data_IF_305880221531
#
_entry.id   IF_305880221531
#
_cell.length_a   1.000
_cell.length_b   1.000
_cell.length_c   1.000
_cell.angle_alpha   90.00
_cell.angle_beta   90.00
_cell.angle_gamma   90.00
#
_symmetry.space_group_name_H-M   'P 1'
#
loop_
_entity.id
_entity.type
_entity.pdbx_description
1 polymer ?
#
# COMPACT_ATOMS: atom_id res chain seq x y z
N UNK A 1 -2.43 -1.57 -34.08
CA UNK A 1 -2.90 -1.13 -33.15
C UNK A 1 -1.75 -0.31 -32.35
N UNK A 2 -1.48 0.64 -32.61
CA UNK A 2 -0.14 2.03 -31.96
C UNK A 2 -0.19 1.64 -30.37
N UNK A 3 1.32 1.02 -29.82
CA UNK A 3 1.06 1.53 -28.25
C UNK A 3 1.22 2.96 -28.02
N UNK A 4 -0.14 3.32 -28.53
CA UNK A 4 0.38 5.44 -28.00
C UNK A 4 -1.16 5.54 -27.11
N UNK A 5 -1.96 4.35 -26.73
CA UNK A 5 -3.61 5.03 -26.22
C UNK A 5 -3.86 4.51 -25.34
N UNK A 6 -2.80 4.06 -24.14
CA UNK A 6 -3.03 3.90 -22.88
C UNK A 6 -3.48 5.38 -22.42
N UNK A 7 -4.42 5.61 -21.53
CA UNK A 7 -4.96 6.66 -21.36
C UNK A 7 -4.37 6.51 -20.14
N UNK A 8 -2.77 7.29 -19.65
CA UNK A 8 -2.46 7.96 -18.63
C UNK A 8 -3.16 8.92 -17.82
N UNK A 9 -3.94 8.16 -16.85
CA UNK A 9 -4.14 9.04 -15.56
C UNK A 9 -3.18 9.26 -14.81
N UNK A 10 -2.35 10.38 -15.53
CA UNK A 10 -1.48 11.10 -14.84
C UNK A 10 -2.63 11.66 -13.25
N UNK A 11 -1.87 10.83 -12.39
CA UNK A 11 -2.32 11.97 -11.34
C UNK A 11 -1.28 13.71 -11.55
N UNK A 12 -2.13 14.43 -12.28
CA UNK A 12 -2.09 15.58 -12.56
C UNK A 12 -2.56 15.84 -11.04
N UNK A 13 -1.41 16.09 -10.37
CA UNK A 13 -1.31 17.24 -9.06
C UNK A 13 -0.92 18.71 -9.63
N UNK A 14 -2.19 19.21 -10.12
CA UNK A 14 -2.19 20.88 -10.49
C UNK A 14 -1.88 21.23 -9.06
N UNK A 15 -1.04 21.43 -8.68
CA UNK A 15 -0.48 22.39 -7.53
C UNK A 15 -1.10 23.85 -7.70
N UNK A 16 -2.59 23.75 -8.35
CA UNK A 16 -3.59 24.91 -8.39
C UNK A 16 -3.39 25.25 -6.49
N UNK A 17 -2.73 26.06 -6.61
CA UNK A 17 -2.07 27.69 -5.80
C UNK A 17 -3.88 27.52 -4.57
N UNK A 18 -3.36 26.34 -3.85
CA UNK A 18 -3.75 26.14 -2.34
C UNK A 18 -3.59 27.84 -2.01
N UNK A 19 -4.07 28.28 -0.79
CA UNK A 19 -3.82 29.28 -0.44
C UNK A 19 -2.65 29.33 0.49
N UNK A 20 -1.95 30.29 0.72
CA UNK A 20 -0.29 29.88 1.55
C UNK A 20 -1.32 30.14 3.02
N UNK A 21 -1.76 29.01 3.72
CA UNK A 21 -2.51 28.78 4.76
C UNK A 21 -2.51 27.44 5.50
N UNK A 22 -1.27 27.12 5.48
CA UNK A 22 -0.92 25.83 6.46
C UNK A 22 -1.99 24.43 6.32
N UNK A 23 -1.69 23.70 5.92
CA UNK A 23 -2.48 22.56 5.97
C UNK A 23 -0.94 21.95 5.89
N UNK A 24 -0.36 22.49 6.96
CA UNK A 24 0.90 21.44 7.46
C UNK A 24 0.56 20.94 8.44
N UNK A 25 1.21 18.87 7.99
CA UNK A 25 0.82 18.05 8.67
C UNK A 25 1.06 18.01 10.39
N UNK A 26 0.33 17.37 11.04
CA UNK A 26 0.45 17.91 12.43
C UNK A 26 1.46 16.81 13.22
N UNK A 27 2.21 17.09 12.88
CA UNK A 27 3.24 15.38 12.89
C UNK A 27 3.23 15.10 15.13
N UNK A 28 2.61 16.29 15.70
CA UNK A 28 2.18 16.29 17.58
C UNK A 28 2.19 14.91 17.75
N UNK A 29 0.75 14.03 17.30
CA UNK A 29 0.44 12.97 17.68
C UNK A 29 1.47 12.06 17.71
N UNK A 30 2.31 11.78 16.44
CA UNK A 30 3.22 10.86 16.08
C UNK A 30 4.31 11.30 16.91
N UNK A 31 4.35 12.48 17.03
CA UNK A 31 6.03 12.76 18.46
C UNK A 31 5.48 12.47 19.09
N UNK A 32 4.16 12.70 19.89
CA UNK A 32 4.09 12.19 21.65
C UNK A 32 3.93 10.37 21.45
N UNK A 33 3.59 10.31 20.62
CA UNK A 33 3.66 8.38 20.80
C UNK A 33 5.32 7.87 21.09
N UNK A 34 5.67 8.73 19.67
CA UNK A 34 7.36 8.05 19.56
C UNK A 34 7.84 8.36 21.41
N UNK A 35 7.88 9.78 21.45
CA UNK A 35 8.59 9.89 22.77
C UNK A 35 7.96 9.07 23.89
N UNK A 36 6.93 8.26 23.78
CA UNK A 36 6.70 7.77 24.64
C UNK A 36 7.04 6.20 24.53
N UNK A 37 7.45 6.16 23.42
CA UNK A 37 8.05 4.65 23.11
C UNK A 37 9.62 4.46 23.03
N UNK A 38 9.87 5.09 22.89
CA UNK A 38 11.66 5.21 22.71
C UNK A 38 12.15 5.24 24.48
N UNK A 39 12.01 5.28 25.57
CA UNK A 39 12.53 4.88 26.47
C UNK A 39 12.03 3.80 27.09
N UNK A 40 10.92 3.30 26.15
CA UNK A 40 10.44 1.61 26.67
C UNK A 40 11.27 0.97 25.50
N UNK A 41 12.12 1.16 24.73
CA UNK A 41 13.05 0.69 23.66
C UNK A 41 14.12 0.79 24.00
N UNK A 42 15.11 1.12 24.34
CA UNK A 42 16.49 1.44 25.17
C UNK A 42 17.62 1.35 24.02
N UNK A 43 17.51 0.06 22.95
CA UNK A 43 18.11 -0.71 21.88
C UNK A 43 17.70 0.10 20.65
N UNK A 44 16.58 1.04 20.30
CA UNK A 44 16.16 1.40 19.49
C UNK A 44 16.82 3.05 19.10
N UNK A 45 16.60 3.67 17.81
CA UNK A 45 17.22 4.21 17.07
C UNK A 45 15.75 5.41 16.91
N UNK A 46 14.45 4.71 17.78
CA UNK A 46 13.70 5.96 17.83
C UNK A 46 13.64 7.62 18.37
N UNK A 47 14.64 7.71 18.54
CA UNK A 47 15.43 9.08 19.05
C UNK A 47 15.57 10.07 18.00
N UNK A 48 16.39 9.55 17.12
CA UNK A 48 16.47 9.98 15.88
C UNK A 48 15.09 10.76 15.25
N UNK A 49 14.27 9.65 15.16
CA UNK A 49 13.05 10.12 14.33
C UNK A 49 12.56 11.28 15.64
N UNK A 50 12.31 11.25 16.45
CA UNK A 50 11.88 12.40 17.62
C UNK A 50 12.78 13.77 17.41
N UNK A 51 13.81 13.58 17.31
CA UNK A 51 14.81 14.57 16.73
C UNK A 51 14.31 15.57 15.63
N UNK A 52 14.45 14.41 14.52
CA UNK A 52 13.91 15.12 12.92
C UNK A 52 12.52 16.03 13.47
N UNK A 53 11.85 14.98 14.07
CA UNK A 53 10.11 16.01 13.86
C UNK A 53 9.98 17.25 15.22
N UNK A 54 10.59 17.06 15.95
CA UNK A 54 11.24 17.76 16.97
C UNK A 54 11.57 19.32 16.12
N UNK A 55 12.68 19.15 15.14
CA UNK A 55 13.63 20.19 14.49
C UNK A 55 12.10 20.41 13.40
N UNK A 56 11.18 19.60 12.77
CA UNK A 56 10.44 20.23 11.64
C UNK A 56 9.23 21.03 12.37
N UNK A 57 8.56 20.74 13.49
CA UNK A 57 7.87 21.45 14.17
C UNK A 57 8.52 22.80 14.83
N UNK A 58 9.63 22.53 15.47
CA UNK A 58 10.43 23.88 15.61
C UNK A 58 10.55 25.39 14.14
N UNK A 59 10.92 24.71 13.13
CA UNK A 59 10.25 25.40 11.47
C UNK A 59 9.14 25.54 11.53
N UNK A 60 8.48 24.76 11.45
CA UNK A 60 6.55 25.40 10.98
C UNK A 60 6.57 26.68 11.98
N UNK A 61 6.61 26.18 13.33
CA UNK A 61 6.67 27.54 14.91
C UNK A 61 7.34 28.90 13.46
N UNK A 62 8.61 28.83 12.82
CA UNK A 62 8.92 30.16 12.66
C UNK A 62 9.01 30.49 11.01
N UNK A 63 7.81 29.79 10.83
CA UNK A 63 7.18 30.08 9.35
C UNK A 63 8.26 29.72 8.36
N UNK A 64 8.98 28.53 8.55
CA UNK A 64 10.14 28.18 7.15
C UNK A 64 9.78 27.54 6.38
N UNK A 65 9.86 26.98 5.08
CA UNK A 65 9.09 26.54 3.87
C UNK A 65 10.27 24.98 4.37
N UNK A 66 9.62 23.81 4.24
CA UNK A 66 10.23 22.43 4.65
C UNK A 66 9.40 21.44 5.04
N UNK A 67 10.14 20.14 4.36
CA UNK A 67 11.15 19.48 5.10
C UNK A 67 12.00 19.26 3.18
N UNK A 68 13.65 19.70 3.59
CA UNK A 68 14.90 19.63 2.59
C UNK A 68 15.51 18.38 3.51
N UNK A 69 16.27 18.01 1.97
CA UNK A 69 17.38 16.77 2.48
C UNK A 69 18.58 17.24 3.26
N UNK A 70 19.08 17.95 3.45
CA UNK A 70 19.68 18.38 4.73
C UNK A 70 19.29 18.12 6.13
N UNK A 71 17.91 18.54 6.39
CA UNK A 71 16.96 17.99 7.35
C UNK A 71 16.89 16.78 7.70
N UNK A 72 17.10 15.84 7.15
CA UNK A 72 17.54 14.45 7.37
C UNK A 72 18.65 13.84 8.06
N UNK A 73 18.33 13.10 8.73
CA UNK A 73 19.94 12.21 9.16
C UNK A 73 20.85 11.66 7.86
N UNK A 74 22.01 11.28 7.80
CA UNK A 74 22.50 10.30 6.55
C UNK A 74 21.45 9.22 6.37
N UNK A 75 20.90 8.34 5.34
CA UNK A 75 20.41 7.81 4.95
C UNK A 75 20.34 6.45 5.53
N UNK A 76 21.67 5.96 5.87
CA UNK A 76 21.70 4.67 6.46
C UNK A 76 21.45 4.94 8.24
N UNK A 77 21.50 6.05 8.61
CA UNK A 77 20.94 6.09 10.03
C UNK A 77 19.32 6.13 9.88
N UNK A 78 19.05 7.03 9.06
CA UNK A 78 17.03 7.05 8.96
C UNK A 78 16.97 6.30 8.53
N UNK A 79 17.06 5.38 7.54
CA UNK A 79 16.76 3.95 7.23
C UNK A 79 16.40 3.61 8.90
N UNK A 80 17.26 2.82 9.07
CA UNK A 80 17.79 2.23 10.38
C UNK A 80 16.68 2.66 11.39
N UNK A 81 16.37 3.57 11.52
CA UNK A 81 15.87 4.28 12.74
C UNK A 81 14.49 4.53 12.58
N UNK A 82 13.97 4.59 10.65
CA UNK A 82 12.08 4.30 10.67
C UNK A 82 12.05 2.78 10.47
N UNK A 83 12.97 1.88 10.77
CA UNK A 83 12.83 0.42 10.01
C UNK A 83 12.69 0.34 11.78
N UNK A 84 13.20 1.24 12.63
CA UNK A 84 13.12 0.63 14.16
C UNK A 84 11.31 1.17 15.01
N UNK A 85 11.26 2.26 14.41
CA UNK A 85 9.86 3.08 14.51
C UNK A 85 8.62 2.37 14.22
N UNK A 86 9.10 1.86 13.12
CA UNK A 86 7.90 1.01 12.32
C UNK A 86 7.44 -0.45 12.87
N UNK A 87 8.43 -1.11 13.50
CA UNK A 87 8.79 -2.74 13.77
C UNK A 87 8.34 -1.95 15.28
N UNK A 88 8.44 -1.30 15.82
CA UNK A 88 7.85 -0.99 17.87
C UNK A 88 6.61 -0.49 17.46
N UNK A 89 6.12 0.43 16.75
CA UNK A 89 4.90 0.65 16.39
C UNK A 89 3.73 -0.65 16.19
N UNK A 90 4.36 -1.10 15.03
CA UNK A 90 3.39 -2.55 14.37
C UNK A 90 3.09 -3.49 15.99
N UNK A 91 4.86 -3.77 16.07
CA UNK A 91 4.42 -4.67 17.91
C UNK A 91 3.67 -4.36 18.86
N UNK A 92 3.52 -2.78 19.33
CA UNK A 92 2.52 -2.17 20.52
C UNK A 92 1.51 -2.48 19.94
N UNK A 93 1.23 -2.32 18.71
CA UNK A 93 -0.20 -2.54 17.97
C UNK A 93 -1.05 -3.81 17.96
N UNK A 94 -0.03 -4.24 17.52
CA UNK A 94 -0.31 -6.32 17.73
C UNK A 94 -0.69 -6.87 18.96
N UNK A 95 0.09 -6.18 19.78
CA UNK A 95 -0.02 -6.50 21.26
C UNK A 95 -0.94 -6.08 21.91
N UNK A 96 -1.77 -4.73 21.36
CA UNK A 96 -3.17 -4.46 22.52
C UNK A 96 -4.48 -4.45 21.70
N UNK A 97 -4.02 -4.94 20.66
CA UNK A 97 -5.38 -4.77 19.55
C UNK A 97 -6.64 -6.04 19.89
N UNK A 98 -5.64 -7.18 20.83
CA UNK A 98 -7.10 -7.87 21.42
C UNK A 98 -7.91 -7.63 22.03
N UNK A 99 -7.94 -5.99 22.36
CA UNK A 99 -8.96 -5.59 23.42
C UNK A 99 -9.76 -4.43 22.60
N UNK A 100 -8.70 -3.69 22.16
CA UNK A 100 -9.25 -1.92 21.28
C UNK A 100 -8.54 -1.99 19.96
N UNK A 101 -8.73 -1.25 19.24
CA UNK A 101 -8.19 -0.48 18.38
C UNK A 101 -8.17 1.18 18.95
N UNK A 102 -6.60 1.70 19.39
CA UNK A 102 -6.42 2.57 19.76
C UNK A 102 -6.55 3.84 18.95
N UNK A 103 -7.67 4.78 19.01
CA UNK A 103 -8.15 5.69 17.78
C UNK A 103 -6.76 6.75 17.11
N UNK A 104 -6.35 6.35 15.63
CA UNK A 104 -5.00 6.83 15.01
C UNK A 104 -4.18 6.28 15.03
N UNK A 105 -3.89 4.85 15.65
CA UNK A 105 -2.49 4.16 15.79
C UNK A 105 -2.14 3.91 14.24
N UNK A 106 -3.26 3.16 13.35
CA UNK A 106 -2.67 2.98 12.36
C UNK A 106 -2.25 4.05 11.44
N UNK A 107 -2.70 5.28 11.23
CA UNK A 107 -2.54 6.60 10.98
C UNK A 107 -1.31 6.94 11.29
N UNK A 108 -0.79 6.55 12.44
CA UNK A 108 0.81 6.57 12.41
C UNK A 108 1.69 5.55 11.66
N UNK A 109 1.65 4.37 11.62
CA UNK A 109 2.12 3.36 10.50
C UNK A 109 2.02 4.38 9.33
N UNK A 110 0.65 5.09 8.98
CA UNK A 110 0.78 5.77 7.29
C UNK A 110 1.77 7.02 7.65
N UNK A 111 1.67 7.84 8.42
CA UNK A 111 2.48 8.76 8.81
C UNK A 111 3.37 8.37 8.59
N UNK A 112 4.49 7.94 9.59
CA UNK A 112 6.14 6.93 9.31
C UNK A 112 6.57 7.02 7.86
N UNK A 113 5.56 5.91 7.38
CA UNK A 113 6.00 6.03 5.64
C UNK A 113 5.77 6.82 5.41
N UNK A 114 4.71 8.01 5.20
CA UNK A 114 4.85 8.79 4.33
C UNK A 114 5.67 9.76 4.44
N UNK A 115 6.65 10.18 5.54
CA UNK A 115 7.96 10.68 5.89
C UNK A 115 8.94 9.98 5.38
N UNK A 116 9.04 8.84 5.41
CA UNK A 116 10.30 8.10 4.66
C UNK A 116 10.19 8.45 3.27
N UNK A 117 8.63 8.68 2.64
CA UNK A 117 8.47 8.95 1.17
C UNK A 117 8.75 10.28 0.63
N UNK A 118 8.76 11.15 1.89
CA UNK A 118 8.89 12.54 1.53
C UNK A 118 10.84 12.83 1.65
N UNK A 119 11.20 12.05 2.20
CA UNK A 119 12.98 12.27 2.28
C UNK A 119 13.23 11.73 0.62
N UNK A 120 12.75 11.17 -0.29
CA UNK A 120 12.88 11.07 -1.88
C UNK A 120 12.72 12.18 -2.50
N UNK A 121 11.45 12.76 -1.99
CA UNK A 121 10.84 14.09 -2.89
C UNK A 121 11.85 15.32 -2.16
N UNK A 122 11.76 15.40 -1.29
CA UNK A 122 13.17 16.75 -0.53
C UNK A 122 14.27 16.05 -0.91
N UNK A 123 15.24 15.27 -1.30
CA UNK A 123 16.43 15.04 -2.18
C UNK A 123 16.47 15.39 -3.61
N UNK A 124 15.02 15.40 -4.27
CA UNK A 124 14.99 15.38 -5.80
C UNK A 124 14.77 17.22 -5.91
N UNK A 125 13.85 17.82 -4.60
CA UNK A 125 13.89 19.21 -5.22
C UNK A 125 15.14 19.76 -4.72
N UNK A 126 16.19 19.33 -3.67
CA UNK A 126 17.54 19.77 -3.42
C UNK A 126 18.35 20.03 -4.87
N UNK A 127 18.55 18.31 -4.92
CA UNK A 127 19.21 18.09 -6.22
C UNK A 127 18.71 18.23 -7.30
N UNK A 128 17.47 18.08 -7.56
CA UNK A 128 16.97 18.26 -9.29
C UNK A 128 17.28 17.37 -9.90
N UNK A 129 17.63 15.70 -9.53
CA UNK A 129 17.95 14.44 -9.26
C UNK A 129 17.50 13.60 -8.02
N UNK A 130 17.34 12.17 -8.43
CA UNK A 130 17.28 10.92 -7.35
C UNK A 130 19.02 11.11 -7.09
N UNK A 131 18.70 10.31 -5.54
CA UNK A 131 19.91 10.44 -5.16
C UNK A 131 20.92 9.88 -5.51
N UNK A 132 22.21 9.66 -5.99
CA UNK A 132 22.90 8.67 -6.46
C UNK A 132 23.08 7.49 -5.54
N UNK A 133 23.52 6.51 -6.24
CA UNK A 133 23.96 5.25 -5.39
C UNK A 133 23.06 4.47 -4.33
N UNK A 134 21.68 5.05 -4.64
CA UNK A 134 20.00 4.57 -3.75
C UNK A 134 19.74 3.54 -4.77
N UNK A 135 19.13 2.74 -4.31
CA UNK A 135 18.60 1.84 -4.90
C UNK A 135 16.88 2.07 -3.91
N UNK A 136 16.54 3.06 -4.46
CA UNK A 136 15.05 3.36 -4.06
C UNK A 136 14.21 2.06 -3.63
N UNK A 137 14.25 1.10 -4.49
CA UNK A 137 13.58 -0.13 -4.67
C UNK A 137 13.48 -1.22 -3.29
N UNK A 138 14.62 -1.37 -3.34
CA UNK A 138 15.59 -2.01 -2.03
C UNK A 138 14.85 -1.22 -0.66
N UNK A 139 15.38 -0.34 -0.95
CA UNK A 139 14.92 0.63 0.41
C UNK A 139 13.61 0.41 0.81
N UNK A 140 12.66 1.19 -0.34
CA UNK A 140 11.12 0.83 -0.32
C UNK A 140 10.60 -0.21 0.64
N UNK A 141 11.19 -1.62 -0.18
CA UNK A 141 10.78 -2.79 -0.09
C UNK A 141 11.22 -3.50 1.73
N UNK A 142 12.45 -2.48 2.15
CA UNK A 142 12.86 -3.21 3.33
C UNK A 142 11.70 -2.34 4.42
N UNK A 143 11.43 -1.03 4.01
CA UNK A 143 10.47 -0.39 5.00
C UNK A 143 9.02 -0.93 4.88
N UNK A 144 8.36 -1.33 4.10
CA UNK A 144 7.44 -2.22 3.26
C UNK A 144 6.97 -3.21 4.80
N UNK A 145 8.10 -4.28 5.36
CA UNK A 145 8.06 -5.06 5.62
C UNK A 145 7.38 -5.11 7.15
N UNK A 146 7.69 -4.11 7.86
CA UNK A 146 6.99 -4.46 9.14
C UNK A 146 5.23 -3.80 8.59
N UNK A 147 5.25 -2.75 7.64
CA UNK A 147 3.41 -2.72 7.34
C UNK A 147 2.99 -3.80 6.81
N UNK A 148 3.85 -4.65 6.27
CA UNK A 148 3.25 -6.01 5.32
C UNK A 148 2.25 -7.08 6.75
N UNK A 149 3.72 -7.03 7.63
CA UNK A 149 3.35 -8.00 9.21
C UNK A 149 2.04 -7.29 9.21
N UNK A 150 1.91 -5.91 9.68
CA UNK A 150 0.67 -5.12 10.24
C UNK A 150 -0.58 -5.70 9.12
N UNK A 151 -0.51 -5.48 8.19
CA UNK A 151 -1.70 -5.96 6.94
C UNK A 151 -2.19 -7.76 6.79
N UNK A 152 -0.97 -8.66 7.37
CA UNK A 152 -1.39 -9.79 7.68
C UNK A 152 -1.79 -10.08 8.61
N UNK A 153 -1.76 -9.48 9.69
CA UNK A 153 -2.32 -9.09 11.19
C UNK A 153 -3.70 -8.60 10.84
N UNK A 154 -3.97 -7.83 10.34
CA UNK A 154 -5.38 -7.47 9.91
C UNK A 154 -5.65 -7.98 8.79
N UNK A 155 -5.67 -8.32 7.90
CA UNK A 155 -6.29 -10.10 7.33
C UNK A 155 -6.48 -11.04 7.80
N UNK A 156 -6.26 -11.40 9.10
CA UNK A 156 -6.80 -13.02 9.72
C UNK A 156 -7.98 -12.03 10.66
N UNK A 157 -7.98 -10.93 11.36
CA UNK A 157 -8.62 -10.35 12.30
C UNK A 157 -10.06 -9.06 11.64
N UNK A 158 -9.38 -9.03 10.57
CA UNK A 158 -10.54 -7.91 9.71
C UNK A 158 -12.00 -7.87 9.56
N UNK A 159 -12.73 -9.50 9.56
CA UNK A 159 -13.88 -9.68 10.26
C UNK A 159 -14.46 -10.09 11.85
N UNK A 160 -13.55 -10.01 12.80
CA UNK A 160 -13.54 -9.60 14.36
C UNK A 160 -14.48 -8.32 14.30
N UNK A 161 -14.93 -8.10 15.88
CA UNK A 161 -16.15 -6.74 16.02
C UNK A 161 -14.95 -5.38 16.10
N UNK A 162 -14.00 -5.48 16.58
CA UNK A 162 -12.81 -4.47 16.69
C UNK A 162 -12.35 -4.23 15.73
N UNK A 163 -12.40 -4.67 14.06
CA UNK A 163 -11.94 -4.31 12.95
C UNK A 163 -13.35 -3.98 12.65
N UNK A 164 -14.03 -4.77 12.70
CA UNK A 164 -15.66 -4.41 12.08
C UNK A 164 -16.07 -3.06 12.28
N UNK A 165 -16.36 -2.91 13.72
CA UNK A 165 -16.70 -1.15 14.03
C UNK A 165 -15.61 -0.13 13.79
N UNK A 166 -13.89 -0.29 12.90
CA UNK A 166 -13.33 0.48 12.67
C UNK A 166 -12.44 0.73 11.45
N UNK A 167 -13.43 -0.03 10.52
CA UNK A 167 -13.24 -0.41 8.88
C UNK A 167 -12.57 0.66 8.08
N UNK A 168 -12.70 1.77 8.69
CA UNK A 168 -13.05 3.18 8.15
C UNK A 168 -11.75 3.66 8.38
N UNK A 169 -11.22 3.07 9.51
CA UNK A 169 -9.43 3.45 10.26
C UNK A 169 -8.54 2.70 9.24
N UNK A 170 -8.88 1.14 9.00
CA UNK A 170 -8.00 0.33 8.00
C UNK A 170 -7.79 0.93 6.89
N UNK A 171 -9.34 1.38 6.11
CA UNK A 171 -9.31 2.40 4.70
C UNK A 171 -8.77 2.99 4.45
N UNK A 172 -8.44 4.03 5.70
CA UNK A 172 -7.53 5.31 6.11
C UNK A 172 -6.01 4.77 5.84
N UNK A 173 -5.07 4.09 6.34
CA UNK A 173 -4.45 3.22 6.36
C UNK A 173 -3.82 3.08 4.85
N UNK A 174 -4.50 2.03 4.88
CA UNK A 174 -4.14 1.24 3.32
C UNK A 174 -4.23 2.50 2.30
N UNK A 175 -5.07 3.66 2.50
CA UNK A 175 -5.19 4.75 1.19
C UNK A 175 -3.76 5.45 1.21
N UNK A 176 -3.30 5.68 2.69
CA UNK A 176 -2.54 6.42 2.71
C UNK A 176 -0.90 6.23 2.17
N UNK A 177 -0.61 4.49 2.15
CA UNK A 177 0.12 3.67 2.19
C UNK A 177 0.00 3.83 0.49
N UNK A 178 -0.93 3.51 0.17
CA UNK A 178 -1.58 3.51 -1.29
C UNK A 178 -0.93 4.60 -1.95
N UNK A 179 -1.05 5.74 -1.47
CA UNK A 179 -0.84 7.02 -1.65
C UNK A 179 1.04 7.03 -2.01
N UNK A 180 1.35 6.72 -0.71
CA UNK A 180 2.86 6.65 -0.63
C UNK A 180 3.71 6.20 -1.97
N UNK A 181 2.95 4.96 -1.47
CA UNK A 181 3.94 3.88 -2.66
C UNK A 181 3.11 4.45 -4.67
N UNK A 182 2.74 4.86 -4.77
CA UNK A 182 2.33 6.20 -5.90
C UNK A 182 3.09 6.77 -6.21
N UNK A 183 3.05 7.13 -5.51
CA UNK A 183 4.38 8.49 -4.92
C UNK A 183 5.52 8.39 -5.26
N UNK A 184 6.16 7.36 -5.06
CA UNK A 184 7.51 6.55 -4.70
C UNK A 184 7.49 6.03 -6.38
N UNK A 185 6.41 5.43 -6.58
CA UNK A 185 6.58 4.60 -8.06
C UNK A 185 6.92 6.09 -9.14
N UNK A 186 6.28 6.82 -8.94
CA UNK A 186 6.67 8.12 -10.15
C UNK A 186 8.11 8.22 -9.94
N UNK A 187 8.69 7.76 -8.86
CA UNK A 187 10.75 8.26 -9.19
C UNK A 187 11.77 7.41 -9.73
N UNK A 188 10.70 6.35 -9.20
CA UNK A 188 12.35 5.01 -10.50
C UNK A 188 12.23 5.47 -11.95
N UNK A 189 13.81 6.45 -11.81
CA UNK A 189 14.34 6.28 -13.06
C UNK A 189 13.85 5.06 -14.05
N UNK A 190 13.22 6.00 -15.37
CA UNK A 190 11.99 4.51 -16.43
C UNK A 190 10.69 5.03 -16.43
N UNK A 191 10.06 5.22 -15.06
CA UNK A 191 9.17 5.41 -15.19
C UNK A 191 7.98 4.05 -14.84
N UNK A 192 8.62 3.04 -14.88
CA UNK A 192 8.11 1.84 -15.63
C UNK A 192 7.35 0.93 -14.11
N UNK A 193 6.18 1.03 -14.51
CA UNK A 193 5.18 0.95 -12.92
C UNK A 193 5.69 -0.95 -12.88
N UNK A 194 5.94 -1.83 -13.94
CA UNK A 194 6.12 -3.28 -13.62
C UNK A 194 7.25 -3.10 -12.71
N UNK A 195 8.38 -2.86 -13.09
CA UNK A 195 9.85 -2.64 -12.18
C UNK A 195 9.59 -2.22 -10.99
N UNK A 196 9.34 -0.81 -10.78
CA UNK A 196 8.74 -0.63 -9.16
C UNK A 196 8.24 -1.74 -8.32
N UNK A 197 6.67 -2.00 -9.11
CA UNK A 197 6.10 -2.93 -8.46
C UNK A 197 6.40 -4.39 -8.11
N UNK A 198 7.33 -5.20 -9.14
CA UNK A 198 7.43 -6.49 -8.92
C UNK A 198 9.17 -6.56 -8.24
N UNK A 199 9.77 -5.13 -8.26
CA UNK A 199 10.92 -5.10 -6.74
C UNK A 199 10.43 -4.79 -5.72
N UNK A 200 8.96 -4.17 -5.13
CA UNK A 200 8.59 -4.58 -3.91
C UNK A 200 7.69 -5.56 -3.30
N UNK A 201 7.37 -6.38 -4.28
CA UNK A 201 6.44 -7.85 -3.96
C UNK A 201 7.39 -8.48 -3.21
N UNK A 202 6.02 -8.90 -2.10
CA UNK A 202 6.45 -10.24 -1.34
C UNK A 202 5.75 -11.01 -1.12
N UNK A 203 5.88 -12.05 -0.48
CA UNK A 203 4.31 -13.40 -0.27
C UNK A 203 3.48 -12.51 0.83
N UNK A 204 3.84 -11.22 1.93
CA UNK A 204 2.60 -11.01 2.55
C UNK A 204 2.20 -9.44 2.06
N UNK A 205 2.79 -9.11 0.99
CA UNK A 205 2.03 -7.97 0.44
C UNK A 205 0.79 -8.42 -0.22
N UNK A 206 0.03 -9.64 -0.48
CA UNK A 206 -1.07 -9.83 -0.80
C UNK A 206 -2.52 -9.67 0.34
N UNK A 207 -1.77 -9.67 1.62
CA UNK A 207 -2.23 -9.18 2.75
C UNK A 207 -3.24 -7.90 2.66
N UNK A 208 -2.27 -6.70 2.44
CA UNK A 208 -3.20 -5.56 1.78
C UNK A 208 -4.13 -5.20 0.94
N UNK A 209 -4.04 -6.45 0.43
CA UNK A 209 -5.01 -6.53 -1.07
C UNK A 209 -6.69 -6.91 -0.33
N UNK A 210 -6.09 -8.08 0.40
CA UNK A 210 -6.90 -8.71 0.73
C UNK A 210 -7.67 -8.03 2.24
N UNK A 211 -6.96 -7.09 2.40
CA UNK A 211 -7.70 -6.19 3.44
C UNK A 211 -9.06 -5.21 3.03
N UNK A 212 -7.97 -4.64 1.58
CA UNK A 212 -8.96 -3.43 1.07
C UNK A 212 -9.50 -4.23 0.23
N UNK A 213 -10.03 -5.76 -0.30
CA UNK A 213 -11.10 -5.65 -0.72
C UNK A 213 -12.27 -6.17 0.28
N UNK A 214 -11.98 -6.25 2.01
CA UNK A 214 -12.84 -6.21 2.95
C UNK A 214 -13.16 -4.71 2.84
N UNK A 215 -13.00 -4.05 2.95
CA UNK A 215 -12.85 -2.02 3.13
C UNK A 215 -14.16 -2.23 2.04
N UNK A 216 -14.09 -2.51 1.20
CA UNK A 216 -14.67 -1.85 -0.40
C UNK A 216 -15.83 -2.71 0.05
N UNK A 217 -15.82 -3.84 0.41
CA UNK A 217 -16.62 -4.70 0.49
C UNK A 217 -17.99 -4.48 1.70
N UNK A 218 -17.49 -4.14 2.44
CA UNK A 218 -18.08 -2.97 3.95
C UNK A 218 -18.73 -1.86 4.06
N UNK A 219 -17.71 -1.35 3.46
CA UNK A 219 -17.65 0.83 3.78
C UNK A 219 -18.01 1.34 2.18
N UNK A 220 -18.65 1.90 2.10
CA UNK A 220 -18.51 2.88 0.91
C UNK A 220 -17.11 4.15 0.98
N UNK A 221 -15.94 3.21 0.68
CA UNK A 221 -14.40 3.95 0.80
C UNK A 221 -14.65 5.42 0.22
N UNK A 222 -15.13 6.73 0.96
CA UNK A 222 -14.89 7.58 0.49
C UNK A 222 -13.34 7.60 0.57
N UNK A 223 -12.65 7.65 -0.73
CA UNK A 223 -10.97 7.80 -0.74
C UNK A 223 -10.56 8.95 -1.19
N UNK A 224 -10.06 9.89 -0.46
CA UNK A 224 -9.30 11.07 -1.10
C UNK A 224 -8.77 10.95 -2.61
N UNK A 225 -8.27 9.67 -3.25
CA UNK A 225 -7.80 9.17 -4.26
C UNK A 225 -8.72 8.27 -4.75
N UNK A 226 -8.66 8.34 -6.72
CA UNK A 226 -9.60 7.12 -6.74
C UNK A 226 -9.28 5.82 -7.10
N UNK A 227 -10.51 5.09 -6.13
CA UNK A 227 -9.96 3.66 -5.60
C UNK A 227 -9.57 3.04 -6.72
N UNK A 228 -9.45 3.01 -8.37
CA UNK A 228 -8.60 2.66 -9.10
C UNK A 228 -7.20 3.04 -9.23
N UNK A 229 -6.73 4.07 -8.70
CA UNK A 229 -5.39 4.09 -8.15
C UNK A 229 -4.72 2.98 -7.30
N UNK A 230 -5.42 3.41 -5.66
CA UNK A 230 -5.00 2.52 -4.67
C UNK A 230 -5.49 0.86 -5.13
N UNK A 231 -6.33 0.52 -5.58
CA UNK A 231 -6.31 -0.97 -6.23
C UNK A 231 -5.18 -1.10 -6.87
N UNK A 232 -4.58 -0.34 -7.93
CA UNK A 232 -3.13 -0.87 -8.89
C UNK A 232 -2.21 -1.09 -7.72
N UNK A 233 -1.69 -0.09 -6.87
CA UNK A 233 -1.06 -0.30 -6.28
C UNK A 233 -0.42 -1.76 -5.31
N UNK A 234 -1.77 -2.22 -4.86
CA UNK A 234 -1.82 -3.39 -3.90
C UNK A 234 -2.12 -4.96 -5.04
N UNK A 235 -2.28 -4.66 -6.04
CA UNK A 235 -3.02 -6.00 -7.28
C UNK A 235 -0.91 -5.87 -8.02
N UNK A 236 -0.60 -4.83 -8.15
CA UNK A 236 0.59 -4.74 -8.65
C UNK A 236 1.58 -5.12 -7.88
N UNK A 237 1.60 -4.99 -6.65
CA UNK A 237 2.48 -5.20 -5.58
C UNK A 237 2.56 -6.74 -5.04
N UNK A 238 1.17 -7.42 -5.52
CA UNK A 238 1.17 -8.63 -4.77
C UNK A 238 1.24 -9.22 -5.95
N UNK A 239 1.72 -10.76 -5.53
CA UNK A 239 2.48 -11.91 -6.15
C UNK A 239 1.37 -12.47 -7.31
N UNK A 240 1.04 -12.52 -8.53
CA UNK A 240 0.14 -12.53 -9.44
C UNK A 240 -0.79 -13.73 -9.44
N UNK A 241 -0.02 -14.60 -8.51
CA UNK A 241 -0.87 -16.13 -8.45
C UNK A 241 -1.70 -16.10 -7.07
N UNK A 242 -0.89 -15.06 -6.27
CA UNK A 242 -2.22 -14.51 -4.78
C UNK A 242 -2.65 -14.01 -5.16
N UNK A 243 -2.38 -12.40 -5.78
CA UNK A 243 -3.85 -11.51 -6.04
C UNK A 243 -4.81 -12.56 -6.85
N UNK A 244 -4.87 -13.22 -7.85
CA UNK A 244 -6.05 -13.64 -8.56
C UNK A 244 -6.67 -14.53 -7.27
N UNK A 245 -6.11 -15.27 -6.24
CA UNK A 245 -6.77 -16.59 -6.01
C UNK A 245 -7.55 -15.23 -4.82
N UNK A 246 -7.22 -14.32 -4.13
CA UNK A 246 -7.59 -13.24 -3.31
C UNK A 246 -8.93 -12.65 -3.80
N UNK A 247 -8.84 -12.05 -5.71
CA UNK A 247 -9.60 -11.87 -5.75
C UNK A 247 -10.97 -12.50 -6.10
N UNK A 248 -10.37 -14.06 -6.43
CA UNK A 248 -11.23 -15.00 -6.56
C UNK A 248 -12.38 -15.74 -5.69
N UNK A 249 -11.54 -15.48 -4.22
CA UNK A 249 -12.08 -15.71 -3.12
C UNK A 249 -13.21 -14.57 -2.67
N UNK A 250 -13.00 -13.20 -2.71
CA UNK A 250 -13.28 -12.42 -2.31
C UNK A 250 -14.54 -12.53 -3.74
N UNK A 251 -14.65 -12.10 -4.89
CA UNK A 251 -15.44 -12.56 -5.85
C UNK A 251 -16.36 -13.46 -5.04
N UNK A 252 -16.52 -14.54 -4.80
CA UNK A 252 -17.35 -16.14 -4.31
C UNK A 252 -18.03 -15.51 -3.08
N UNK A 253 -17.53 -14.35 -2.14
CA UNK A 253 -18.04 -13.61 -1.22
C UNK A 253 -19.02 -12.71 -1.61
N UNK A 254 -18.99 -11.72 -2.72
CA UNK A 254 -19.82 -11.30 -2.96
C UNK A 254 -20.83 -12.03 -3.58
N UNK A 255 -20.58 -13.27 -4.56
CA UNK A 255 -21.53 -14.05 -4.82
C UNK A 255 -22.67 -14.40 -3.57
N UNK A 256 -21.89 -15.12 -2.30
CA UNK A 256 -22.89 -15.91 -2.08
C UNK A 256 -23.33 -14.71 -1.16
N UNK A 257 -23.17 -13.27 -0.50
CA UNK A 257 -24.04 -12.15 -0.07
C UNK A 257 -24.98 -11.67 -1.17
N UNK A 258 -25.45 -11.58 -1.90
CA UNK A 258 -26.01 -11.63 -3.31
C UNK A 258 -25.91 -10.41 -3.88
N UNK A 259 -24.50 -9.55 -3.83
CA UNK A 259 -24.22 -8.38 -4.12
C UNK A 259 -23.88 -8.79 -5.82
N UNK A 260 -23.59 -9.69 -6.14
CA UNK A 260 -23.42 -10.23 -7.53
C UNK A 260 -24.34 -11.31 -7.76
N UNK A 261 -24.81 -11.58 -8.80
CA UNK A 261 -25.22 -12.66 -9.78
C UNK A 261 -24.44 -12.70 -10.95
N UNK A 262 -24.93 -13.75 -12.05
CA UNK A 262 -25.04 -13.77 -13.28
C UNK A 262 -25.38 -12.68 -14.13
N UNK A 263 -26.36 -12.12 -13.71
CA UNK A 263 -27.78 -11.01 -14.25
C UNK A 263 -27.51 -9.61 -13.67
N UNK A 264 -26.87 -9.91 -12.59
CA UNK A 264 -27.03 -8.53 -11.54
C UNK A 264 -26.06 -8.29 -10.86
N UNK A 265 -25.82 -6.72 -10.39
CA UNK A 265 -24.46 -6.20 -9.89
C UNK A 265 -25.30 -5.35 -8.83
N UNK A 266 -25.25 -5.42 -7.32
CA UNK A 266 -25.74 -4.55 -6.67
C UNK A 266 -24.18 -3.75 -5.70
N UNK A 267 -23.75 -3.51 -6.30
CA UNK A 267 -22.19 -3.25 -5.61
C UNK A 267 -22.20 -1.42 -6.33
N UNK A 268 -22.26 -0.23 -5.50
CA UNK A 268 -21.89 1.12 -5.94
C UNK A 268 -20.97 1.06 -7.34
N UNK A 269 -21.24 1.96 -8.53
CA UNK A 269 -20.83 2.28 -9.28
C UNK A 269 -18.63 2.20 -9.27
N UNK A 270 -18.74 3.03 -8.21
CA UNK A 270 -17.51 3.40 -7.82
C UNK A 270 -16.48 2.35 -7.39
N UNK A 271 -17.13 1.61 -7.10
CA UNK A 271 -16.48 0.11 -6.96
C UNK A 271 -16.39 -1.12 -8.21
N UNK A 272 -17.00 -1.05 -8.82
CA UNK A 272 -17.30 -1.78 -10.31
C UNK A 272 -15.68 -2.15 -10.75
N UNK A 273 -14.70 -1.02 -10.54
CA UNK A 273 -13.37 -1.26 -11.00
C UNK A 273 -12.44 -2.90 -10.14
N UNK A 274 -13.29 -2.75 -8.76
CA UNK A 274 -12.53 -4.06 -8.32
C UNK A 274 -12.78 -5.27 -9.13
N UNK A 275 -14.10 -5.37 -9.45
CA UNK A 275 -14.42 -6.57 -10.33
C UNK A 275 -13.43 -6.64 -11.76
N UNK A 276 -12.13 -5.41 -12.26
CA UNK A 276 -11.34 -6.24 -13.24
C UNK A 276 -10.90 -7.17 -13.31
N UNK A 277 -10.60 -8.05 -14.20
CA UNK A 277 -9.67 -8.99 -14.73
C UNK A 277 -8.13 -9.06 -14.44
N UNK A 278 -7.67 -10.03 -13.28
CA UNK A 278 -6.28 -10.08 -12.52
C UNK A 278 -5.33 -9.79 -14.14
N UNK A 279 -5.74 -10.74 -15.19
CA UNK A 279 -5.20 -10.66 -16.30
C UNK A 279 -5.15 -9.34 -17.26
N UNK A 280 -5.99 -8.34 -16.51
CA UNK A 280 -5.91 -7.21 -17.32
C UNK A 280 -4.97 -6.22 -16.56
N UNK A 281 -4.37 -6.21 -15.21
CA UNK A 281 -3.75 -5.61 -14.96
C UNK A 281 -2.76 -6.14 -14.21
N UNK A 282 -2.04 -7.84 -14.48
CA UNK A 282 -1.08 -8.56 -14.48
C UNK A 282 -0.83 -9.44 -15.43
N UNK A 283 -0.79 -9.29 -16.44
CA UNK A 283 -0.49 -9.65 -18.09
C UNK A 283 0.20 -11.36 -16.92
N UNK A 284 1.23 -11.35 -16.36
CA UNK A 284 2.01 -12.84 -16.18
C UNK A 284 0.71 -13.32 -15.38
N UNK A 285 -0.33 -13.37 -14.90
CA UNK A 285 -1.66 -14.17 -14.45
C UNK A 285 -1.86 -14.64 -15.96
N UNK A 286 -1.87 -14.34 -16.93
CA UNK A 286 -2.19 -15.56 -18.19
C UNK A 286 -0.89 -16.44 -18.66
N UNK A 287 -0.03 -16.09 -18.10
CA UNK A 287 1.62 -17.08 -18.30
C UNK A 287 1.65 -18.13 -16.85
N UNK A 288 0.53 -18.30 -16.43
CA UNK A 288 0.63 -18.94 -14.83
C UNK A 288 -0.44 -19.97 -15.33
N UNK A 289 0.01 -21.45 -14.74
CA UNK A 289 -0.99 -22.45 -14.47
C UNK A 289 -1.49 -22.27 -13.00
N UNK A 290 -3.19 -22.70 -13.14
CA UNK A 290 -3.85 -22.08 -11.62
C UNK A 290 -3.96 -23.39 -11.29
N UNK A 291 -3.46 -24.96 -11.64
CA UNK A 291 -4.00 -26.01 -10.81
C UNK A 291 -2.78 -26.24 -9.24
N UNK A 292 -3.36 -26.38 -8.57
CA UNK A 292 -2.25 -27.17 -7.11
C UNK A 292 -1.13 -27.59 -7.37
N UNK A 293 -0.03 -26.98 -6.90
CA UNK A 293 1.41 -27.88 -6.88
C UNK A 293 2.48 -27.43 -8.58
N UNK A 294 1.14 -26.93 -9.56
CA UNK A 294 1.82 -26.85 -10.90
C UNK A 294 2.46 -25.48 -11.00
N UNK A 295 3.64 -26.05 -11.62
CA UNK A 295 4.84 -24.70 -11.96
C UNK A 295 5.07 -24.53 -12.87
N UNK A 296 4.19 -25.11 -13.91
CA UNK A 296 4.20 -25.07 -15.60
C UNK A 296 4.06 -23.24 -15.95
N UNK A 297 4.98 -22.72 -16.77
CA UNK A 297 4.62 -21.35 -17.04
C UNK A 297 4.91 -21.39 -18.47
N UNK A 298 3.88 -20.49 -19.69
CA UNK A 298 3.24 -20.48 -20.68
C UNK A 298 2.31 -19.28 -20.78
N UNK A 299 2.16 -18.74 -21.81
CA UNK A 299 1.26 -17.70 -21.83
C UNK A 299 0.58 -18.61 -22.47
N UNK A 300 -0.93 -19.08 -22.03
CA UNK A 300 -2.33 -19.67 -21.78
C UNK A 300 -3.35 -18.78 -22.56
N UNK A 301 -3.19 -18.79 -23.57
CA UNK A 301 -4.71 -18.35 -24.37
C UNK A 301 -5.74 -18.93 -24.69
N UNK A 302 -5.75 -19.56 -24.67
CA UNK A 302 -6.95 -21.08 -24.73
C UNK A 302 -7.57 -21.72 -23.71
N UNK A 303 -6.91 -22.13 -22.58
CA UNK A 303 -7.60 -22.47 -20.92
C UNK A 303 -7.80 -22.04 -20.14
N UNK A 304 -8.85 -21.11 -19.87
CA UNK A 304 -9.46 -20.52 -19.21
C UNK A 304 -11.05 -20.89 -18.50
N UNK A 305 -10.57 -20.71 -17.02
CA UNK A 305 -11.91 -21.90 -16.43
C UNK A 305 -12.93 -20.70 -17.44
N UNK A 306 -14.35 -21.80 -17.74
CA UNK A 306 -15.65 -21.15 -18.41
C UNK A 306 -16.35 -20.71 -17.42
N UNK A 307 -16.02 -20.72 -16.42
CA UNK A 307 -17.18 -20.00 -15.21
C UNK A 307 -16.36 -18.61 -15.18
N UNK A 308 -15.39 -18.45 -14.32
CA UNK A 308 -14.72 -17.14 -14.15
C UNK A 308 -13.91 -16.60 -14.81
N UNK A 309 -13.38 -17.34 -15.95
CA UNK A 309 -12.76 -16.63 -16.81
C UNK A 309 -11.76 -15.73 -16.63
N UNK A 310 -11.06 -16.06 -15.20
CA UNK A 310 -10.15 -14.78 -14.96
C UNK A 310 -8.67 -16.17 -14.83
N UNK A 311 -9.18 -16.83 -14.15
CA UNK A 311 -7.70 -18.01 -14.02
C UNK A 311 -7.43 -18.65 -15.52
N UNK A 312 -6.39 -19.39 -15.43
CA UNK A 312 -5.74 -20.31 -16.57
C UNK A 312 -5.22 -21.71 -16.51
N UNK A 313 -5.46 -22.23 -17.09
CA UNK A 313 -4.61 -23.85 -16.98
C UNK A 313 -3.74 -24.08 -18.32
N UNK A 314 -2.82 -24.99 -17.77
CA UNK A 314 -1.92 -25.57 -18.98
C UNK A 314 -2.39 -26.80 -19.65
N UNK A 315 -3.68 -27.59 -18.75
CA UNK A 315 -4.42 -29.01 -19.48
C UNK A 315 -5.36 -28.47 -18.89
N UNK A 316 -6.28 -30.44 -19.44
CA UNK A 316 -7.66 -30.16 -19.15
C UNK A 316 -7.37 -31.05 -17.49
N UNK A 317 -6.16 -31.69 -17.67
CA UNK A 317 -6.38 -32.34 -16.27
C UNK A 317 -5.56 -31.72 -15.00
N UNK A 318 -5.33 -30.62 -15.12
CA UNK A 318 -5.31 -29.04 -14.58
C UNK A 318 -5.83 -28.15 -14.08
N UNK A 319 -7.06 -28.36 -15.34
CA UNK A 319 -8.63 -27.50 -15.16
C UNK A 319 -9.33 -28.09 -13.87
N UNK A 320 -9.29 -29.73 -13.62
CA UNK A 320 -10.41 -30.66 -13.26
C UNK A 320 -10.03 -30.70 -11.98
N UNK A 321 -8.87 -30.27 -11.54
CA UNK A 321 -8.19 -30.06 -9.73
C UNK A 321 -9.21 -28.96 -9.48
#
# INVERSE_FOLDING_TARGET
>A
MDPADTPAVFLNFDVQAAQPGSQIVHFTDTLILLQTLAPLHPGSQIGVIVELLQFWVAQDAAALFGPHMQDYPPLAVFDAAMHDCMVVLVNTIMSTLEQTIPAGWLDQIATLFGIYTLRFWAVRQDLGADEPDVDIIAHVRQLLEPVFVMAQFMATHINTPVFVDNIDMVALYLTSIGISLGALHGRVVGGDREVFYRGIRMHESASMLACTYVCIQRSDLETPVPLTALLTNFELAAEPKHFADLQTLWIKDLWRLGLISSNSVHIPSAQLVSLRSPASMVPEVRSLCWCRGCTTQAPFTSRRCSHCRRVFYCSAECQRQ
#
